data_IF_510284131576
#
_entry.id   IF_510284131576
#
_cell.length_a   1.000
_cell.length_b   1.000
_cell.length_c   1.000
_cell.angle_alpha   90.00
_cell.angle_beta   90.00
_cell.angle_gamma   90.00
#
_symmetry.space_group_name_H-M   'P 1'
#
loop_
_entity.id
_entity.type
_entity.pdbx_description
1 polymer ?
#
# COMPACT_ATOMS: atom_id res chain seq x y z
N UNK A 1 41.20 -32.50 -21.95
CA UNK A 1 40.20 -32.40 -22.87
C UNK A 1 40.19 -33.69 -23.71
N UNK A 2 39.30 -34.09 -23.08
CA UNK A 2 38.50 -35.38 -23.89
C UNK A 2 38.19 -35.35 -24.70
N UNK A 3 38.03 -35.68 -25.87
CA UNK A 3 37.15 -36.08 -27.48
C UNK A 3 36.54 -36.88 -27.17
N UNK A 4 34.85 -36.27 -26.85
CA UNK A 4 33.99 -37.81 -26.77
C UNK A 4 33.29 -37.60 -28.07
N UNK A 5 34.03 -38.36 -29.26
CA UNK A 5 33.13 -39.40 -30.03
C UNK A 5 32.19 -39.72 -29.86
N UNK A 6 31.57 -38.85 -30.83
CA UNK A 6 30.09 -39.99 -30.77
C UNK A 6 29.90 -41.40 -31.07
N UNK A 7 29.29 -41.96 -30.78
CA UNK A 7 29.48 -43.54 -31.48
C UNK A 7 28.91 -43.95 -32.68
N UNK A 8 29.35 -44.10 -33.95
CA UNK A 8 28.81 -44.69 -35.16
C UNK A 8 27.15 -44.99 -34.51
N UNK A 9 26.09 -44.65 -35.62
CA UNK A 9 24.60 -45.13 -35.56
C UNK A 9 24.90 -46.75 -35.94
N UNK A 10 24.37 -47.63 -35.10
CA UNK A 10 23.59 -48.64 -35.45
C UNK A 10 22.12 -49.05 -36.23
N UNK A 11 22.55 -49.92 -36.91
CA UNK A 11 21.90 -50.19 -38.00
C UNK A 11 20.62 -50.58 -37.62
N UNK A 12 19.42 -50.35 -37.09
CA UNK A 12 18.70 -51.48 -36.56
C UNK A 12 17.87 -50.95 -37.74
N UNK A 13 17.40 -52.46 -37.92
CA UNK A 13 16.04 -52.90 -38.72
C UNK A 13 14.60 -52.35 -38.35
N UNK A 14 14.14 -51.39 -39.00
CA UNK A 14 12.72 -50.98 -38.33
C UNK A 14 11.82 -51.83 -38.86
N UNK A 15 10.86 -52.74 -38.54
CA UNK A 15 9.90 -53.54 -38.29
C UNK A 15 8.66 -52.89 -39.20
N UNK A 16 8.37 -53.45 -40.29
CA UNK A 16 7.42 -53.48 -41.75
C UNK A 16 6.50 -52.30 -41.09
N UNK A 17 5.70 -52.60 -40.32
CA UNK A 17 4.52 -51.27 -39.59
C UNK A 17 5.16 -50.25 -39.54
N UNK A 18 6.43 -50.03 -39.14
CA UNK A 18 6.66 -48.33 -39.09
C UNK A 18 7.43 -47.78 -40.27
N UNK A 19 7.42 -48.88 -41.21
CA UNK A 19 8.42 -47.90 -42.50
C UNK A 19 7.72 -46.82 -43.34
N UNK A 20 6.59 -46.85 -43.01
CA UNK A 20 6.00 -45.32 -43.35
C UNK A 20 6.05 -44.21 -42.60
N UNK A 21 5.86 -44.55 -41.37
CA UNK A 21 6.07 -43.42 -40.35
C UNK A 21 7.90 -42.69 -40.43
N UNK A 22 8.58 -43.82 -40.54
CA UNK A 22 10.43 -43.30 -40.32
C UNK A 22 10.11 -42.68 -41.44
N UNK A 23 10.26 -43.56 -42.53
CA UNK A 23 10.19 -42.35 -44.36
C UNK A 23 9.59 -40.87 -43.99
N UNK A 24 8.56 -40.73 -43.61
CA UNK A 24 7.77 -39.54 -43.18
C UNK A 24 8.75 -38.51 -41.91
N UNK A 25 9.08 -39.39 -41.28
CA UNK A 25 9.70 -38.30 -40.03
C UNK A 25 11.04 -38.28 -40.89
N UNK A 26 11.78 -39.20 -41.10
CA UNK A 26 12.68 -38.97 -42.06
C UNK A 26 13.00 -37.86 -43.19
N UNK A 27 12.01 -37.22 -43.73
CA UNK A 27 12.00 -36.53 -44.69
C UNK A 27 10.82 -35.23 -44.11
N UNK A 28 10.57 -35.41 -42.46
CA UNK A 28 10.23 -34.10 -42.14
C UNK A 28 11.57 -33.69 -41.34
N UNK A 29 12.54 -34.05 -41.15
CA UNK A 29 14.05 -33.84 -40.23
C UNK A 29 14.68 -33.24 -41.44
N UNK A 30 14.33 -33.86 -42.71
CA UNK A 30 15.16 -33.15 -43.67
C UNK A 30 14.97 -31.82 -44.23
N UNK A 31 13.89 -31.91 -44.60
CA UNK A 31 13.07 -29.88 -44.60
C UNK A 31 13.22 -29.77 -43.28
N UNK A 32 13.92 -29.99 -42.19
CA UNK A 32 14.37 -29.00 -41.17
C UNK A 32 13.24 -28.81 -40.00
N UNK A 33 11.67 -29.15 -40.62
CA UNK A 33 10.96 -28.95 -39.57
C UNK A 33 11.15 -29.48 -37.89
N UNK A 34 11.14 -30.67 -37.71
CA UNK A 34 11.90 -30.75 -36.33
C UNK A 34 12.91 -30.54 -35.80
N UNK A 35 14.00 -29.12 -36.40
CA UNK A 35 14.47 -28.47 -35.72
C UNK A 35 13.66 -27.10 -35.80
N UNK A 36 13.14 -27.16 -36.64
CA UNK A 36 12.02 -25.32 -36.34
C UNK A 36 11.59 -25.68 -35.24
N UNK A 37 11.08 -26.86 -35.04
CA UNK A 37 10.08 -27.20 -33.64
C UNK A 37 10.76 -26.91 -32.32
N UNK A 38 11.77 -27.57 -32.58
CA UNK A 38 12.55 -27.49 -30.98
C UNK A 38 13.35 -26.16 -30.97
N UNK A 39 13.56 -25.25 -31.78
CA UNK A 39 13.99 -23.81 -31.77
C UNK A 39 12.85 -22.95 -31.26
N UNK A 40 11.62 -23.13 -31.74
CA UNK A 40 10.37 -22.80 -31.15
C UNK A 40 10.22 -23.04 -29.97
N UNK A 41 10.31 -24.40 -29.58
CA UNK A 41 10.24 -24.83 -28.03
C UNK A 41 10.95 -24.37 -27.18
N UNK A 42 12.71 -24.46 -27.33
CA UNK A 42 13.26 -23.69 -26.64
C UNK A 42 13.38 -21.83 -26.32
N UNK A 43 12.67 -21.36 -27.40
CA UNK A 43 12.36 -19.60 -27.39
C UNK A 43 11.19 -19.74 -26.81
N UNK A 44 10.14 -20.87 -26.57
CA UNK A 44 9.25 -20.64 -26.17
C UNK A 44 9.08 -20.66 -24.55
N UNK A 45 10.27 -22.27 -24.25
CA UNK A 45 10.52 -21.93 -22.89
C UNK A 45 11.63 -21.06 -22.37
N UNK A 46 12.64 -20.59 -23.02
CA UNK A 46 13.31 -18.81 -22.40
C UNK A 46 12.25 -17.68 -22.07
N UNK A 47 11.01 -17.54 -23.20
CA UNK A 47 10.30 -17.02 -22.54
C UNK A 47 9.01 -17.13 -21.13
N UNK A 48 9.24 -18.14 -21.24
CA UNK A 48 8.20 -18.94 -19.63
C UNK A 48 9.66 -18.43 -18.46
N UNK A 49 10.65 -18.90 -19.09
CA UNK A 49 11.85 -18.28 -17.45
C UNK A 49 11.64 -16.85 -17.52
N UNK A 50 12.16 -16.18 -18.50
CA UNK A 50 12.25 -14.63 -18.58
C UNK A 50 10.57 -13.56 -18.26
N UNK A 51 9.63 -14.79 -18.35
CA UNK A 51 7.95 -14.14 -17.59
C UNK A 51 7.47 -14.49 -16.45
N UNK A 52 8.30 -15.67 -15.99
CA UNK A 52 8.51 -16.32 -14.64
C UNK A 52 9.75 -15.59 -13.69
N UNK A 53 9.88 -14.18 -13.91
CA UNK A 53 9.83 -13.51 -12.84
C UNK A 53 9.11 -13.83 -11.47
N UNK A 54 8.49 -14.66 -11.21
CA UNK A 54 8.39 -15.57 -9.70
C UNK A 54 9.79 -16.25 -9.44
N UNK A 55 10.37 -14.68 -9.10
CA UNK A 55 12.21 -15.81 -8.61
C UNK A 55 11.62 -15.86 -7.14
N UNK A 56 11.24 -17.36 -6.95
CA UNK A 56 11.03 -17.90 -5.66
C UNK A 56 12.47 -17.87 -4.96
N UNK A 57 13.41 -16.99 -4.83
CA UNK A 57 14.25 -16.88 -4.80
C UNK A 57 14.29 -15.62 -3.61
N UNK A 58 14.63 -15.75 -2.35
CA UNK A 58 14.81 -14.11 -1.48
C UNK A 58 15.37 -12.89 -1.82
N UNK A 59 15.90 -12.97 -3.30
CA UNK A 59 16.65 -11.94 -3.96
C UNK A 59 16.04 -11.20 -5.38
N UNK A 60 14.57 -10.95 -5.28
CA UNK A 60 14.31 -10.17 -6.76
C UNK A 60 14.22 -8.91 -5.96
N UNK A 61 14.78 -7.69 -7.02
CA UNK A 61 15.47 -6.55 -6.84
C UNK A 61 14.25 -5.71 -6.27
N UNK A 62 12.98 -6.43 -6.34
CA UNK A 62 11.78 -5.89 -5.82
C UNK A 62 11.42 -5.73 -4.59
N UNK A 63 11.72 -7.21 -3.76
CA UNK A 63 11.42 -7.40 -2.99
C UNK A 63 12.71 -7.14 -1.57
N UNK A 64 14.04 -7.01 -2.09
CA UNK A 64 15.46 -6.14 -2.03
C UNK A 64 15.17 -4.45 -1.46
N UNK A 65 14.45 -4.36 -2.39
CA UNK A 65 14.00 -2.88 -2.36
C UNK A 65 12.84 -2.52 -1.43
N UNK A 66 11.96 -3.39 -1.13
CA UNK A 66 10.95 -3.71 0.19
C UNK A 66 11.38 -3.88 1.59
N UNK A 67 12.45 -4.65 1.30
CA UNK A 67 13.32 -4.83 2.66
C UNK A 67 13.95 -3.87 3.09
N UNK A 68 14.76 -3.31 2.26
CA UNK A 68 15.61 -1.72 2.43
C UNK A 68 14.80 -0.73 2.59
N UNK A 69 13.09 -0.56 2.72
CA UNK A 69 12.48 0.53 3.07
C UNK A 69 11.34 0.09 4.10
N UNK A 70 11.70 -1.25 4.39
CA UNK A 70 10.89 -1.59 5.63
C UNK A 70 11.81 -1.57 6.51
N UNK A 71 13.08 -1.82 6.61
CA UNK A 71 14.30 -1.67 7.90
C UNK A 71 14.48 0.19 7.76
N UNK A 72 14.44 0.58 6.66
CA UNK A 72 14.48 2.39 7.31
C UNK A 72 13.51 2.97 7.89
N UNK A 73 12.29 2.52 7.60
CA UNK A 73 10.90 2.65 8.41
C UNK A 73 11.27 2.45 10.15
N UNK A 74 11.69 0.89 9.77
CA UNK A 74 11.36 0.39 11.03
C UNK A 74 12.74 1.23 12.22
N UNK A 75 13.53 1.78 11.32
CA UNK A 75 14.55 2.53 12.13
C UNK A 75 14.00 4.23 12.68
N UNK A 76 13.48 4.67 11.59
CA UNK A 76 12.47 5.45 11.66
C UNK A 76 11.65 5.91 13.25
N UNK A 77 11.17 4.72 13.08
CA UNK A 77 9.93 4.50 14.97
C UNK A 77 10.48 4.08 15.47
N UNK A 78 11.46 3.54 15.55
CA UNK A 78 12.86 3.24 16.61
C UNK A 78 12.60 4.90 17.39
N UNK A 79 13.12 5.08 16.40
CA UNK A 79 14.20 7.04 16.76
C UNK A 79 12.93 7.58 17.23
N UNK A 80 11.68 7.50 16.95
CA UNK A 80 10.47 8.12 17.83
C UNK A 80 10.28 7.63 18.76
N UNK A 81 10.05 6.18 19.02
CA UNK A 81 10.11 5.86 20.18
C UNK A 81 10.82 6.07 21.45
N UNK A 82 12.49 6.31 21.05
CA UNK A 82 13.64 6.53 22.03
C UNK A 82 13.10 8.01 22.41
N UNK A 83 12.24 9.13 21.43
CA UNK A 83 12.01 10.39 21.59
C UNK A 83 11.03 10.54 22.36
N UNK A 84 9.96 9.55 22.42
CA UNK A 84 8.76 9.25 23.08
C UNK A 84 9.14 8.83 24.91
N UNK A 85 9.90 8.29 24.76
CA UNK A 85 10.33 7.29 26.47
C UNK A 85 11.18 8.41 26.70
N UNK A 86 12.25 9.11 25.96
CA UNK A 86 12.47 10.19 26.84
C UNK A 86 12.15 11.64 27.22
N UNK A 87 10.88 11.51 26.54
CA UNK A 87 10.12 12.95 27.02
C UNK A 87 9.21 12.30 28.38
N UNK A 88 8.79 10.95 28.02
CA UNK A 88 7.85 10.08 29.45
C UNK A 88 8.60 10.31 30.61
N UNK A 89 10.36 9.84 30.25
CA UNK A 89 11.53 9.41 31.95
C UNK A 89 11.47 10.92 31.96
N UNK A 90 12.01 12.55 31.28
CA UNK A 90 12.04 13.40 31.98
C UNK A 90 10.91 14.36 32.11
N UNK A 91 9.51 13.50 32.48
CA UNK A 91 7.99 14.30 32.53
C UNK A 91 7.79 13.44 34.48
N UNK A 92 8.47 12.05 34.16
CA UNK A 92 8.49 11.10 35.60
C UNK A 92 8.93 11.70 36.22
N UNK A 93 10.43 12.37 36.04
CA UNK A 93 11.15 12.77 37.37
C UNK A 93 11.41 14.29 37.56
N UNK A 94 10.70 15.00 37.36
CA UNK A 94 9.74 16.22 37.25
C UNK A 94 8.90 16.55 38.08
N UNK A 95 8.45 15.19 38.60
CA UNK A 95 7.26 14.98 40.07
C UNK A 95 7.60 15.57 41.16
N UNK A 96 7.66 16.87 41.49
CA UNK A 96 7.64 17.60 42.79
C UNK A 96 6.51 17.65 43.32
N UNK A 97 6.24 17.06 44.37
CA UNK A 97 4.64 17.70 44.75
C UNK A 97 4.02 18.79 44.52
N UNK A 98 2.86 18.73 44.22
CA UNK A 98 2.01 19.61 44.31
C UNK A 98 1.83 20.96 44.88
N UNK A 99 2.92 21.66 45.48
CA UNK A 99 2.87 23.33 45.94
C UNK A 99 1.32 23.26 45.29
N UNK A 100 -0.01 24.47 45.88
CA UNK A 100 -0.49 24.98 44.78
C UNK A 100 -0.36 26.20 44.12
N UNK A 101 0.19 26.24 42.92
CA UNK A 101 1.11 27.33 42.25
C UNK A 101 -0.18 27.71 41.94
N UNK A 102 -0.61 28.65 42.56
CA UNK A 102 -1.63 29.77 41.77
C UNK A 102 -1.13 29.94 39.94
N UNK A 103 -2.09 29.11 39.45
CA UNK A 103 -1.90 29.35 38.29
C UNK A 103 -1.66 30.96 37.78
N UNK A 104 -0.13 31.31 37.00
CA UNK A 104 -0.52 31.95 36.02
C UNK A 104 -1.00 31.87 34.79
N UNK A 105 -2.29 32.61 34.56
CA UNK A 105 -3.08 32.57 33.71
C UNK A 105 -1.81 32.68 32.40
N UNK A 106 -2.00 31.83 31.72
CA UNK A 106 -1.37 32.11 29.85
C UNK A 106 -2.56 32.03 29.37
N UNK A 107 -2.40 33.71 28.85
CA UNK A 107 -3.48 33.97 27.98
C UNK A 107 -3.68 32.89 26.72
N UNK A 108 -4.23 32.25 27.10
CA UNK A 108 -4.69 31.42 25.79
C UNK A 108 -5.17 32.29 24.99
N UNK A 109 -4.38 32.65 23.64
CA UNK A 109 -4.86 33.31 22.90
C UNK A 109 -6.58 32.55 22.31
N UNK A 110 -7.51 33.05 22.46
CA UNK A 110 -8.76 32.62 21.99
C UNK A 110 -9.04 32.86 20.53
N UNK A 111 -8.48 31.70 19.72
CA UNK A 111 -8.57 32.19 18.37
C UNK A 111 -10.22 31.60 18.07
N UNK A 112 -10.45 32.57 17.82
CA UNK A 112 -11.86 32.63 17.12
C UNK A 112 -11.98 31.84 16.09
N UNK A 113 -12.50 30.99 16.51
CA UNK A 113 -12.98 29.92 15.14
C UNK A 113 -13.60 30.60 13.78
N UNK A 114 -13.14 30.38 12.86
CA UNK A 114 -13.90 31.27 11.30
C UNK A 114 -15.17 29.86 10.60
N UNK A 115 -15.31 30.37 9.87
CA UNK A 115 -16.50 29.99 9.16
C UNK A 115 -16.15 29.03 8.58
N UNK A 116 -16.24 27.77 8.47
CA UNK A 116 -15.75 26.43 7.79
C UNK A 116 -16.33 25.37 6.75
N UNK A 117 -15.97 25.84 5.23
CA UNK A 117 -16.10 24.81 4.22
C UNK A 117 -16.82 23.39 5.28
N UNK A 118 -17.74 22.44 4.64
CA UNK A 118 -17.91 21.31 4.55
C UNK A 118 -16.56 20.34 4.40
N UNK A 119 -15.26 20.42 3.59
CA UNK A 119 -14.87 19.75 3.70
C UNK A 119 -13.93 19.75 4.89
N UNK A 120 -13.71 20.88 5.29
CA UNK A 120 -12.43 20.95 6.50
C UNK A 120 -13.56 21.31 7.99
N UNK A 121 -14.68 20.97 7.84
CA UNK A 121 -15.85 20.59 9.37
C UNK A 121 -15.96 19.24 9.43
N UNK A 122 -15.94 18.43 8.14
CA UNK A 122 -16.49 17.02 8.24
C UNK A 122 -15.31 16.42 8.87
N UNK A 123 -14.10 16.64 8.59
CA UNK A 123 -12.71 15.63 9.33
C UNK A 123 -12.58 16.20 11.25
N UNK A 124 -13.07 17.07 10.79
CA UNK A 124 -12.85 18.18 12.66
C UNK A 124 -13.72 17.13 13.65
N UNK A 125 -15.66 16.44 13.03
CA UNK A 125 -16.22 16.32 13.23
C UNK A 125 -16.34 14.36 13.29
N UNK A 126 -15.67 14.32 12.36
CA UNK A 126 -15.32 12.67 12.15
C UNK A 126 -16.37 12.03 11.28
N UNK A 127 -16.48 12.98 10.22
CA UNK A 127 -16.78 12.43 8.65
C UNK A 127 -16.78 12.75 8.27
N UNK A 128 -16.93 12.63 6.76
CA UNK A 128 -16.70 12.35 5.29
C UNK A 128 -17.76 13.90 4.58
N UNK A 129 -17.25 14.98 4.30
CA UNK A 129 -18.19 15.88 3.27
C UNK A 129 -19.34 15.70 3.04
N UNK A 130 -19.69 14.17 2.15
CA UNK A 130 -20.82 14.09 1.63
C UNK A 130 -21.66 13.54 3.01
N UNK A 131 -21.55 13.46 4.18
CA UNK A 131 -22.63 12.81 4.87
C UNK A 131 -23.23 14.52 5.68
N UNK A 132 -22.31 15.63 5.73
CA UNK A 132 -23.22 16.72 6.38
C UNK A 132 -24.38 17.04 5.72
N UNK A 133 -24.77 17.23 4.59
CA UNK A 133 -25.52 17.66 3.93
C UNK A 133 -27.14 16.97 4.15
N UNK A 134 -27.09 15.34 3.87
CA UNK A 134 -27.81 14.34 4.56
C UNK A 134 -28.18 14.73 6.24
N UNK A 135 -27.46 14.44 7.23
CA UNK A 135 -27.59 15.03 8.71
C UNK A 135 -28.58 16.58 8.69
N UNK A 136 -27.73 17.47 8.37
CA UNK A 136 -28.42 18.84 8.41
C UNK A 136 -29.80 19.00 7.87
N UNK A 137 -30.33 18.20 7.04
CA UNK A 137 -31.64 18.05 5.85
C UNK A 137 -32.60 17.02 7.03
N UNK A 138 -31.89 16.24 7.58
CA UNK A 138 -32.72 15.31 8.89
C UNK A 138 -32.72 16.05 10.08
N UNK A 139 -31.82 16.75 10.19
CA UNK A 139 -32.34 17.37 11.99
C UNK A 139 -32.60 18.82 11.70
N UNK A 140 -33.31 19.74 12.72
CA UNK A 140 -33.84 20.57 12.57
C UNK A 140 -32.23 21.63 13.39
N UNK A 141 -32.57 22.79 13.00
CA UNK A 141 -31.06 23.72 12.83
C UNK A 141 -30.62 23.36 14.67
N UNK A 142 -31.12 23.72 15.15
CA UNK A 142 -30.66 23.46 17.08
C UNK A 142 -30.87 22.07 16.93
N UNK A 143 -30.82 20.91 16.45
CA UNK A 143 -30.97 19.46 16.64
C UNK A 143 -29.42 19.19 16.08
N UNK A 144 -29.02 19.99 15.28
CA UNK A 144 -28.01 19.72 14.50
C UNK A 144 -26.92 20.51 14.62
N UNK A 145 -27.01 21.61 15.80
CA UNK A 145 -26.14 22.60 16.00
C UNK A 145 -25.80 21.43 17.43
N UNK A 146 -26.82 20.98 17.91
CA UNK A 146 -26.13 20.04 19.35
C UNK A 146 -25.56 19.04 19.13
N UNK A 147 -25.80 18.22 17.94
CA UNK A 147 -25.09 17.20 17.01
C UNK A 147 -23.84 17.32 16.76
N UNK A 148 -24.05 18.41 15.96
CA UNK A 148 -21.64 18.91 15.67
C UNK A 148 -21.21 19.09 16.97
N UNK A 149 -21.92 19.72 18.07
CA UNK A 149 -21.42 20.09 19.24
C UNK A 149 -21.13 19.15 19.95
N UNK A 150 -21.66 17.92 19.87
CA UNK A 150 -21.26 16.78 20.60
C UNK A 150 -20.31 16.00 20.42
N UNK A 151 -20.04 16.23 18.61
CA UNK A 151 -18.58 15.47 17.85
C UNK A 151 -17.56 16.04 18.01
N UNK A 152 -17.36 17.65 18.34
CA UNK A 152 -16.68 18.65 17.89
C UNK A 152 -15.71 18.38 19.06
N UNK A 153 -14.61 18.12 19.61
CA UNK A 153 -13.49 17.98 20.16
C UNK A 153 -13.62 19.43 21.10
N UNK A 154 -13.89 20.45 20.63
CA UNK A 154 -13.81 21.82 21.33
C UNK A 154 -15.36 22.20 21.95
N UNK A 155 -16.26 21.56 21.75
CA UNK A 155 -17.87 21.41 22.33
C UNK A 155 -18.71 23.14 21.31
N UNK A 156 -18.26 22.76 20.13
CA UNK A 156 -18.70 23.89 19.43
C UNK A 156 -19.52 23.38 18.44
N UNK A 157 -20.72 24.36 18.60
CA UNK A 157 -22.01 23.93 17.65
C UNK A 157 -21.51 24.62 16.38
N UNK A 158 -21.89 23.80 15.77
CA UNK A 158 -22.01 24.89 14.10
C UNK A 158 -23.60 25.07 12.95
N UNK A 159 -22.93 26.20 12.86
CA UNK A 159 -24.90 26.43 12.35
C UNK A 159 -24.36 26.22 10.54
N UNK A 160 -24.96 26.12 9.82
CA UNK A 160 -25.15 25.89 8.08
C UNK A 160 -25.96 27.62 8.10
N UNK A 161 -24.69 28.26 6.89
CA UNK A 161 -25.68 29.56 6.49
C UNK A 161 -25.90 29.53 4.91
N UNK A 162 -26.66 29.57 4.37
CA UNK A 162 -27.43 29.11 2.67
C UNK A 162 -26.88 30.41 2.41
N UNK A 163 -26.63 31.44 2.56
CA UNK A 163 -25.92 32.55 1.56
C UNK A 163 -24.49 32.47 1.49
N UNK A 164 -23.45 31.86 2.36
CA UNK A 164 -22.15 31.85 2.10
C UNK A 164 -21.51 30.00 2.04
N UNK A 165 -22.70 29.59 1.96
CA UNK A 165 -22.70 27.69 1.96
C UNK A 165 -21.45 27.60 3.03
N UNK A 166 -21.32 28.41 4.10
CA UNK A 166 -20.13 28.14 5.36
C UNK A 166 -21.00 27.41 6.47
N UNK A 167 -20.20 26.87 7.55
CA UNK A 167 -20.71 26.40 8.73
C UNK A 167 -19.90 27.43 9.37
N UNK A 168 -21.15 28.26 10.54
CA UNK A 168 -20.56 29.38 11.50
C UNK A 168 -20.34 28.65 12.80
N UNK A 169 -19.67 28.69 13.91
CA UNK A 169 -19.52 28.08 14.90
C UNK A 169 -20.48 29.33 16.20
N UNK A 170 -21.33 27.98 16.90
CA UNK A 170 -22.17 28.93 18.08
C UNK A 170 -21.71 27.95 19.12
N UNK A 171 -21.84 29.09 20.32
CA UNK A 171 -21.50 28.94 21.62
C UNK A 171 -22.35 28.25 21.95
#
# INVERSE_FOLDING_TARGET
MADDKTPPSEMIRVPTALIAAVRQLSKLHREGHTIALQQALEELLSRFDSNIDIDVTPSSKSVLQLEKKLESKLDAMTKKLELIERAISSTRYNSQPKQRRQANPYQQTQVELLALPPENLAPRLGLSPSSLAPEREKLTTKEFISWTRNRDPRGIGWEWNAKDELYHPVK
#
